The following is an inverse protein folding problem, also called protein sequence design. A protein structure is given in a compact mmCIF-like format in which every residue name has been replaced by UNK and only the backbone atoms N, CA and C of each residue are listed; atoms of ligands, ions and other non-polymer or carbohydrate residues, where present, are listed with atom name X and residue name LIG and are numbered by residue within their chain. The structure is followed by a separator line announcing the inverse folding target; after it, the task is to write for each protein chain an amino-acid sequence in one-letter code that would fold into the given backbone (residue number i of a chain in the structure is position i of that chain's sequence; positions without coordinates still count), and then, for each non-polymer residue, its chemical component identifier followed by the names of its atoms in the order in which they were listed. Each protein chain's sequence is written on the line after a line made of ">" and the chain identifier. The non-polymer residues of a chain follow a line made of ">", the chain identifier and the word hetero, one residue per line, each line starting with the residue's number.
data_IF_477546091388
#
_entry.id   IF_477546091388
#
_cell.length_a   1.000
_cell.length_b   1.000
_cell.length_c   1.000
_cell.angle_alpha   90.00
_cell.angle_beta   90.00
_cell.angle_gamma   90.00
#
_symmetry.space_group_name_H-M   'P 1'
#
loop_
_entity.id
_entity.type
_entity.pdbx_description
1 polymer ?
#
# COMPACT_ATOMS: atom_id res chain seq x y z
N UNK A 1 7.84 17.01 6.29
CA UNK A 1 8.89 16.42 6.27
C UNK A 1 8.57 14.40 6.08
N UNK A 2 8.61 13.60 5.02
CA UNK A 2 8.37 12.28 5.32
C UNK A 2 9.01 11.34 5.48
N UNK A 3 8.78 10.42 6.77
CA UNK A 3 9.62 9.66 7.38
C UNK A 3 10.00 8.92 6.72
N UNK A 4 10.81 8.59 6.37
CA UNK A 4 11.16 7.25 4.99
C UNK A 4 11.48 6.31 5.39
N UNK A 5 11.36 5.81 6.81
CA UNK A 5 11.22 4.24 7.96
C UNK A 5 9.96 4.35 7.69
N UNK A 6 8.68 5.26 7.83
CA UNK A 6 7.81 5.02 7.45
C UNK A 6 6.64 4.29 7.08
N UNK A 7 7.51 5.43 5.38
CA UNK A 7 7.39 5.01 4.28
C UNK A 7 7.84 3.58 4.07
N UNK A 8 8.71 3.18 4.22
CA UNK A 8 10.11 1.97 3.85
C UNK A 8 8.52 0.73 4.39
N UNK A 9 8.21 0.87 5.75
CA UNK A 9 7.63 -0.04 6.89
C UNK A 9 6.24 0.43 5.61
N UNK A 10 5.45 0.68 5.29
CA UNK A 10 4.28 0.87 4.86
C UNK A 10 4.35 0.24 3.73
N UNK A 11 5.05 0.78 2.86
CA UNK A 11 5.27 -0.53 1.42
C UNK A 11 5.54 -1.97 1.47
N UNK A 12 6.30 -2.20 2.35
CA UNK A 12 6.64 -4.03 2.90
C UNK A 12 5.25 -4.04 3.21
N UNK A 13 4.41 -3.71 3.63
CA UNK A 13 3.04 -3.73 4.44
C UNK A 13 2.33 -4.52 3.05
N UNK A 14 2.18 -3.43 2.11
CA UNK A 14 1.46 -3.12 1.02
C UNK A 14 1.84 -4.47 -0.18
N UNK A 15 3.21 -4.78 -0.22
CA UNK A 15 3.80 -6.05 -0.85
C UNK A 15 3.54 -7.30 -0.30
N UNK A 16 3.22 -7.35 1.09
CA UNK A 16 2.92 -8.55 1.82
C UNK A 16 1.61 -8.46 1.85
N UNK A 17 0.62 -7.65 1.47
CA UNK A 17 -0.83 -7.41 1.34
C UNK A 17 -0.71 -8.00 -0.13
N UNK A 18 -0.48 -7.79 -0.90
CA UNK A 18 -0.50 -8.01 -2.23
C UNK A 18 0.02 -9.74 -2.81
N UNK A 19 1.13 -10.45 -1.87
CA UNK A 19 1.56 -11.59 -2.09
C UNK A 19 0.61 -12.44 -1.72
N UNK A 20 -0.34 -11.88 -0.30
CA UNK A 20 -1.25 -13.03 0.39
C UNK A 20 -2.71 -13.11 0.01
N UNK A 21 -2.52 -11.73 -1.13
CA UNK A 21 -4.05 -12.26 -1.54
C UNK A 21 -4.42 -13.34 -2.07
N UNK A 22 -5.67 -13.43 -2.69
CA UNK A 22 -6.36 -14.88 -3.60
C UNK A 22 -7.25 -13.98 -4.23
N UNK A 23 -6.61 -14.23 -5.59
CA UNK A 23 -4.97 -14.61 -6.16
C UNK A 23 -4.15 -13.41 -5.67
N UNK A 24 -3.03 -14.57 -5.78
CA UNK A 24 -1.72 -13.55 -5.40
C UNK A 24 -1.43 -12.35 -6.42
N UNK A 25 -0.76 -11.21 -6.03
CA UNK A 25 -0.72 -10.43 -7.28
C UNK A 25 0.69 -9.83 -7.30
N UNK A 26 0.96 -9.47 -8.40
CA UNK A 26 2.26 -9.17 -8.57
C UNK A 26 2.88 -7.97 -7.99
N UNK A 27 3.67 -7.35 -6.90
CA UNK A 27 3.63 -6.17 -6.56
C UNK A 27 4.45 -5.37 -7.63
N UNK A 28 5.09 -6.11 -8.72
CA UNK A 28 5.82 -5.12 -9.73
C UNK A 28 4.47 -4.48 -10.74
N UNK A 29 3.80 -5.06 -10.25
CA UNK A 29 2.67 -4.58 -11.15
C UNK A 29 1.87 -3.24 -10.61
N UNK A 30 2.31 -3.04 -9.66
CA UNK A 30 1.89 -1.60 -8.72
C UNK A 30 3.22 -0.57 -8.63
N UNK A 31 2.28 1.16 -8.24
CA UNK A 31 3.69 1.77 -7.95
C UNK A 31 3.46 2.12 -6.45
N UNK A 32 3.48 0.86 -6.00
CA UNK A 32 3.35 0.79 -4.27
C UNK A 32 3.95 1.51 -3.53
N UNK A 33 4.96 2.67 -3.88
CA UNK A 33 5.83 4.03 -3.32
C UNK A 33 4.25 4.95 -3.50
N UNK A 34 3.73 5.24 -4.77
CA UNK A 34 2.45 6.12 -4.94
C UNK A 34 1.27 5.49 -4.19
N UNK A 35 0.93 4.43 -3.81
CA UNK A 35 0.00 3.64 -3.12
C UNK A 35 0.32 4.09 -1.20
N UNK A 36 1.50 4.01 -1.33
CA UNK A 36 2.06 4.11 0.36
C UNK A 36 1.65 5.62 0.46
N UNK A 37 1.60 6.36 -0.21
CA UNK A 37 1.72 7.60 -0.36
C UNK A 37 -0.04 8.64 -0.05
N UNK A 38 -0.72 7.86 -1.11
CA UNK A 38 -2.57 7.93 -1.22
C UNK A 38 -2.74 7.32 0.29
N UNK A 39 -2.71 6.23 0.49
CA UNK A 39 -3.00 5.28 2.08
C UNK A 39 -2.35 6.67 3.23
N UNK A 40 -1.37 6.94 3.40
CA UNK A 40 -1.27 7.88 4.72
C UNK A 40 -1.90 8.92 4.50
N UNK A 41 -2.12 9.40 3.39
CA UNK A 41 -2.91 10.53 2.96
C UNK A 41 -4.53 10.61 3.35
N UNK A 42 -4.82 9.39 3.09
CA UNK A 42 -6.33 8.67 3.77
C UNK A 42 -6.83 8.54 5.08
N UNK A 43 -5.31 7.93 5.73
CA UNK A 43 -5.71 7.18 6.93
C UNK A 43 -4.84 8.16 8.11
N UNK A 44 -4.53 9.46 7.36
CA UNK A 44 -3.81 10.31 8.39
C UNK A 44 -2.31 9.70 8.86
N UNK A 45 -1.81 8.48 8.60
CA UNK A 45 -1.14 7.83 9.32
C UNK A 45 -0.26 6.74 8.81
N UNK A 46 0.66 6.16 9.04
CA UNK A 46 1.53 5.06 7.58
C UNK A 46 1.26 3.54 8.78
N UNK A 47 0.03 3.55 9.97
CA UNK A 47 -0.07 2.33 10.29
C UNK A 47 -1.00 1.88 9.56
N UNK A 48 -0.64 0.81 8.64
CA UNK A 48 -1.53 -0.06 7.82
C UNK A 48 -2.19 -0.96 8.74
N UNK A 49 -2.11 -1.48 9.94
CA UNK A 49 -2.98 -2.02 11.12
C UNK A 49 -4.00 -1.81 10.93
N UNK A 50 -4.38 -0.58 10.90
CA UNK A 50 -5.65 0.21 10.98
C UNK A 50 -6.25 0.32 10.03
N UNK A 51 -5.50 0.38 8.88
CA UNK A 51 -6.00 0.64 7.31
C UNK A 51 -7.20 -0.58 7.03
N UNK A 52 -8.01 -0.45 6.86
CA UNK A 52 -9.40 -1.44 6.30
C UNK A 52 -8.57 -1.94 5.19
N UNK A 53 -8.59 -3.15 5.17
CA UNK A 53 -8.40 -3.88 3.83
C UNK A 53 -8.99 -3.65 2.36
N UNK A 54 -10.50 -3.07 2.43
CA UNK A 54 -10.95 -2.25 1.61
C UNK A 54 -10.08 -1.04 0.95
N UNK A 55 -9.80 0.09 1.49
CA UNK A 55 -9.18 1.15 1.76
C UNK A 55 -8.06 0.46 0.69
N UNK A 56 -7.12 -0.51 1.03
CA UNK A 56 -5.62 -0.81 0.70
C UNK A 56 -5.99 -1.61 -0.57
N UNK A 57 -6.87 -2.18 -0.51
CA UNK A 57 -7.34 -2.50 -2.33
C UNK A 57 -7.63 -2.01 -3.32
N UNK A 58 -8.42 -0.84 -2.98
CA UNK A 58 -9.15 0.57 -3.56
C UNK A 58 -7.77 1.46 -3.77
N UNK A 59 -6.74 1.36 -2.77
CA UNK A 59 -5.65 2.12 -3.00
C UNK A 59 -4.82 1.28 -4.28
N UNK A 60 -4.51 -0.08 -3.94
CA UNK A 60 -3.66 -0.65 -5.08
C UNK A 60 -4.10 -0.90 -6.06
N UNK A 61 -5.32 -1.16 -6.62
CA UNK A 61 -6.24 -0.73 -7.81
C UNK A 61 -5.92 0.33 -8.59
N UNK A 62 -5.80 1.56 -7.90
CA UNK A 62 -5.53 2.83 -8.81
C UNK A 62 -4.34 3.38 -9.05
N UNK A 63 -3.43 2.31 -8.45
CA UNK A 63 -1.93 2.22 -8.93
C UNK A 63 -1.01 1.41 -9.35
N UNK A 64 -2.30 0.37 -10.01
CA UNK A 64 -1.88 -0.55 -10.88
C UNK A 64 -0.75 0.10 -11.89
N UNK A 65 0.20 -0.71 -12.54
CA UNK A 65 0.98 0.24 -13.68
C UNK A 65 0.56 -1.19 -14.85
N UNK A 66 -0.48 -0.39 -15.94
CA UNK A 66 -1.06 -1.17 -16.66
C UNK A 66 0.06 -1.87 -18.05
#
# INVERSE_FOLDING_TARGET
>A
MHDPQALAETETHLIHVLEHSDPPRDASRFNVTAAALELHDRTGGWTVRDADTRTVEDVLARHAKD
#
